data_IF_720733412610
#
_entry.id   IF_720733412610
#
_cell.length_a   1.000
_cell.length_b   1.000
_cell.length_c   1.000
_cell.angle_alpha   90.00
_cell.angle_beta   90.00
_cell.angle_gamma   90.00
#
_symmetry.space_group_name_H-M   'P 1'
#
loop_
_entity.id
_entity.type
_entity.pdbx_description
1 polymer ?
#
# COMPACT_ATOMS: atom_id res chain seq x y z
N UNK A 1 -20.48 -4.15 -45.77
CA UNK A 1 -20.79 -5.03 -45.49
C UNK A 1 -19.71 -5.16 -44.12
N UNK A 2 -18.31 -5.04 -43.75
CA UNK A 2 -17.45 -4.92 -43.13
C UNK A 2 -17.05 -5.09 -41.65
N UNK A 3 -17.97 -3.46 -41.33
CA UNK A 3 -17.60 -3.33 -39.88
C UNK A 3 -18.98 -3.13 -38.90
N UNK A 4 -19.49 -4.67 -38.91
CA UNK A 4 -20.09 -5.16 -37.82
C UNK A 4 -19.23 -6.19 -37.15
N UNK A 5 -18.16 -6.92 -37.66
CA UNK A 5 -17.21 -7.44 -37.00
C UNK A 5 -15.95 -6.77 -36.84
N UNK A 6 -15.85 -5.38 -36.88
CA UNK A 6 -14.70 -4.65 -36.28
C UNK A 6 -15.14 -4.22 -34.82
N UNK A 7 -16.68 -3.32 -34.77
CA UNK A 7 -16.85 -2.93 -33.78
C UNK A 7 -17.50 -4.38 -32.71
N UNK A 8 -17.68 -5.61 -33.22
CA UNK A 8 -18.18 -6.79 -32.44
C UNK A 8 -16.66 -7.35 -31.51
N UNK A 9 -15.37 -7.27 -32.52
CA UNK A 9 -14.09 -7.48 -31.88
C UNK A 9 -13.69 -6.33 -31.11
N UNK A 10 -14.04 -5.26 -30.95
CA UNK A 10 -13.53 -3.99 -29.94
C UNK A 10 -14.29 -3.84 -29.09
N UNK A 11 -15.49 -3.89 -28.75
CA UNK A 11 -16.41 -4.36 -27.65
C UNK A 11 -15.95 -5.76 -26.93
N UNK A 12 -15.70 -6.95 -27.26
CA UNK A 12 -15.11 -7.96 -26.32
C UNK A 12 -14.07 -7.94 -26.42
N UNK A 13 -13.29 -7.40 -26.20
CA UNK A 13 -11.80 -6.76 -25.93
C UNK A 13 -11.79 -5.91 -24.99
N UNK A 14 -12.80 -5.03 -24.91
CA UNK A 14 -12.97 -4.02 -23.73
C UNK A 14 -13.51 -4.38 -22.68
N UNK A 15 -14.31 -5.32 -22.96
CA UNK A 15 -14.69 -6.31 -21.27
C UNK A 15 -13.58 -7.24 -20.89
N UNK A 16 -12.71 -7.95 -21.86
CA UNK A 16 -12.13 -7.88 -21.34
C UNK A 16 -10.76 -7.82 -20.73
N UNK A 17 -10.45 -6.80 -21.30
CA UNK A 17 -9.34 -5.61 -20.18
C UNK A 17 -10.23 -5.04 -19.00
N UNK A 18 -11.30 -5.29 -18.83
CA UNK A 18 -12.35 -4.72 -17.63
C UNK A 18 -12.57 -6.23 -16.73
N UNK A 19 -12.67 -6.84 -16.95
CA UNK A 19 -12.89 -8.18 -16.58
C UNK A 19 -11.16 -8.39 -15.91
N UNK A 20 -10.42 -8.38 -16.71
CA UNK A 20 -8.87 -8.68 -15.72
C UNK A 20 -8.61 -8.15 -14.54
N UNK A 21 -9.01 -6.39 -15.47
CA UNK A 21 -8.34 -5.68 -14.42
C UNK A 21 -9.17 -5.61 -13.13
N UNK A 22 -10.63 -5.67 -13.19
CA UNK A 22 -11.27 -6.05 -12.02
C UNK A 22 -11.22 -7.36 -11.08
N UNK A 23 -10.07 -8.46 -11.52
CA UNK A 23 -10.13 -9.40 -11.06
C UNK A 23 -9.18 -9.46 -10.26
N UNK A 24 -7.67 -8.43 -11.33
CA UNK A 24 -6.83 -8.43 -10.35
C UNK A 24 -7.00 -7.45 -9.52
N UNK A 25 -8.10 -5.98 -9.10
CA UNK A 25 -7.97 -5.74 -7.99
C UNK A 25 -8.94 -6.32 -6.64
N UNK A 26 -9.17 -7.40 -7.19
CA UNK A 26 -10.15 -8.11 -6.11
C UNK A 26 -9.20 -9.08 -5.73
N UNK A 27 -8.29 -10.04 -6.47
CA UNK A 27 -7.13 -10.63 -5.96
C UNK A 27 -6.02 -9.24 -5.06
N UNK A 28 -5.78 -8.33 -5.16
CA UNK A 28 -4.97 -7.57 -4.28
C UNK A 28 -5.56 -7.02 -2.92
N UNK A 29 -6.94 -6.89 -3.35
CA UNK A 29 -7.96 -6.82 -2.32
C UNK A 29 -7.78 -7.80 -0.56
N UNK A 30 -7.67 -9.19 -1.57
CA UNK A 30 -7.67 -11.05 -0.74
C UNK A 30 -6.58 -10.70 -0.43
N UNK A 31 -5.07 -10.23 -0.89
CA UNK A 31 -4.02 -10.08 -0.75
C UNK A 31 -3.60 -9.18 0.51
N UNK A 32 -4.08 -7.98 0.56
CA UNK A 32 -4.02 -7.15 1.63
C UNK A 32 -5.08 -7.40 2.89
N UNK A 33 -6.17 -8.19 2.75
CA UNK A 33 -6.60 -8.79 4.03
C UNK A 33 -6.37 -10.15 4.59
N UNK A 34 -5.42 -10.60 3.61
CA UNK A 34 -4.51 -11.50 4.42
C UNK A 34 -3.28 -11.21 4.99
N UNK A 35 -2.94 -10.10 4.44
CA UNK A 35 -1.02 -9.23 5.36
C UNK A 35 -1.95 -8.87 6.15
N UNK A 36 -3.05 -8.16 6.69
CA UNK A 36 -4.10 -7.97 7.89
C UNK A 36 -4.19 -8.58 9.03
N UNK A 37 -4.55 -9.84 8.62
CA UNK A 37 -5.34 -10.87 9.00
C UNK A 37 -3.42 -11.76 9.91
N UNK A 38 -2.48 -11.61 9.22
CA UNK A 38 -1.53 -12.43 9.01
C UNK A 38 -0.70 -11.21 10.41
N UNK A 39 -0.67 -10.09 10.09
CA UNK A 39 -0.28 -8.90 11.29
C UNK A 39 -0.95 -9.20 12.23
N UNK A 40 -1.90 -9.20 12.47
CA UNK A 40 -2.23 -9.55 13.86
C UNK A 40 -2.21 -11.06 13.97
N UNK A 41 -2.51 -11.92 13.59
CA UNK A 41 -2.23 -13.35 14.02
C UNK A 41 -0.66 -13.21 15.24
N UNK A 42 0.47 -12.86 13.94
CA UNK A 42 1.51 -12.87 14.12
C UNK A 42 2.04 -12.31 15.41
N UNK A 43 1.44 -10.51 15.51
CA UNK A 43 1.99 -9.94 16.58
C UNK A 43 1.39 -10.82 17.89
N UNK A 44 -0.49 -10.71 17.96
CA UNK A 44 -0.84 -11.68 18.87
C UNK A 44 -0.02 -13.03 19.13
N UNK A 45 0.66 -13.77 18.37
CA UNK A 45 1.31 -15.00 18.85
C UNK A 45 3.16 -14.44 19.84
N UNK A 46 3.22 -12.84 19.14
CA UNK A 46 4.95 -13.10 19.86
C UNK A 46 4.78 -12.18 21.01
N UNK A 47 3.78 -11.74 21.26
CA UNK A 47 3.23 -10.94 22.24
C UNK A 47 2.87 -12.11 23.21
N UNK A 48 2.03 -13.00 22.80
CA UNK A 48 1.15 -14.14 23.50
C UNK A 48 2.60 -14.88 24.61
N UNK A 49 3.53 -15.29 23.40
CA UNK A 49 4.57 -16.30 23.90
C UNK A 49 5.89 -15.11 24.81
N UNK A 50 5.94 -14.29 24.15
CA UNK A 50 6.67 -13.26 24.55
C UNK A 50 6.09 -12.99 26.40
N UNK A 51 4.99 -12.94 26.67
CA UNK A 51 4.27 -12.60 27.80
C UNK A 51 4.61 -13.99 28.68
N UNK A 52 4.46 -15.21 28.21
CA UNK A 52 4.84 -16.22 28.80
C UNK A 52 6.06 -16.48 29.84
N UNK A 53 6.55 -15.69 29.83
CA UNK A 53 8.26 -15.45 30.31
C UNK A 53 7.67 -14.55 31.63
N UNK A 54 6.49 -14.10 32.06
CA UNK A 54 6.14 -13.11 32.83
C UNK A 54 5.45 -13.79 33.98
N UNK A 55 5.16 -14.87 33.45
CA UNK A 55 3.81 -16.01 34.24
C UNK A 55 5.31 -17.16 34.69
N UNK A 56 6.05 -17.38 33.79
CA UNK A 56 7.27 -18.27 34.57
C UNK A 56 8.23 -17.49 35.21
N UNK A 57 8.20 -17.27 36.44
CA UNK A 57 8.83 -16.38 37.08
C UNK A 57 10.02 -17.59 37.53
N UNK A 58 10.07 -18.77 36.84
CA UNK A 58 11.61 -19.64 37.24
C UNK A 58 12.40 -19.70 35.82
N UNK A 59 13.72 -19.63 36.21
CA UNK A 59 14.68 -20.23 35.59
C UNK A 59 14.37 -21.15 34.05
N UNK A 60 13.42 -20.58 33.59
CA UNK A 60 13.35 -21.38 32.31
C UNK A 60 14.63 -20.94 31.15
N UNK A 61 15.38 -22.06 30.58
CA UNK A 61 16.50 -21.61 29.84
C UNK A 61 16.51 -21.06 28.41
N UNK A 62 14.81 -21.17 28.22
CA UNK A 62 14.45 -20.41 27.11
C UNK A 62 13.87 -18.56 27.53
N UNK A 63 14.57 -17.58 27.12
CA UNK A 63 14.01 -16.43 27.55
C UNK A 63 13.41 -15.92 26.55
N UNK A 64 11.92 -15.97 26.41
CA UNK A 64 10.96 -15.88 25.25
C UNK A 64 10.96 -14.14 25.50
N UNK A 65 11.31 -13.53 26.47
CA UNK A 65 10.68 -12.24 26.26
C UNK A 65 11.99 -11.19 25.51
N UNK A 66 13.03 -11.89 24.49
CA UNK A 66 13.18 -10.81 23.72
C UNK A 66 12.02 -11.23 22.57
N UNK A 67 11.47 -11.69 22.13
CA UNK A 67 10.52 -11.63 21.29
C UNK A 67 9.57 -10.27 21.18
N UNK A 68 9.28 -9.66 22.40
CA UNK A 68 8.95 -8.88 22.98
C UNK A 68 9.68 -7.79 22.08
N UNK A 69 10.97 -7.30 22.55
CA UNK A 69 11.59 -6.20 21.42
C UNK A 69 11.32 -6.85 19.77
N UNK A 70 11.31 -7.55 19.46
CA UNK A 70 10.80 -8.02 18.01
C UNK A 70 9.16 -6.96 17.51
N UNK A 71 8.23 -7.53 18.53
CA UNK A 71 7.19 -6.81 18.51
C UNK A 71 6.92 -5.54 17.31
N UNK A 72 7.50 -4.39 17.81
CA UNK A 72 7.18 -3.28 17.02
C UNK A 72 7.59 -3.25 15.73
N UNK A 73 9.05 -3.92 15.44
CA UNK A 73 9.98 -3.88 14.09
C UNK A 73 9.39 -5.06 13.19
N UNK A 74 8.30 -6.35 13.41
CA UNK A 74 7.42 -7.14 12.60
C UNK A 74 6.51 -6.21 12.49
N UNK A 75 5.48 -5.48 13.38
CA UNK A 75 4.33 -4.68 13.19
C UNK A 75 4.80 -3.41 11.68
N UNK A 76 5.76 -2.97 12.13
CA UNK A 76 6.38 -1.92 11.09
C UNK A 76 6.40 -2.64 9.66
N UNK A 77 7.40 -3.71 9.88
CA UNK A 77 7.31 -4.25 8.40
C UNK A 77 5.88 -5.23 7.72
N UNK A 78 5.00 -5.30 8.70
CA UNK A 78 3.42 -5.36 7.94
C UNK A 78 2.78 -4.09 7.79
N UNK A 79 3.07 -3.22 8.00
CA UNK A 79 2.67 -2.02 7.66
C UNK A 79 3.27 -1.35 6.26
N UNK A 80 4.28 -1.67 5.80
CA UNK A 80 5.22 -1.67 4.55
C UNK A 80 4.63 -2.17 4.13
N UNK A 81 4.43 -3.85 4.18
CA UNK A 81 3.87 -4.62 3.14
C UNK A 81 2.26 -4.07 3.03
N UNK A 82 1.50 -4.09 3.86
CA UNK A 82 -0.20 -3.28 3.29
C UNK A 82 -0.15 -2.15 2.70
N UNK A 83 1.24 -1.17 3.39
CA UNK A 83 0.87 0.08 2.40
C UNK A 83 1.30 -0.41 0.85
N UNK A 84 2.13 -1.08 0.24
CA UNK A 84 2.55 -0.65 -0.89
C UNK A 84 1.19 -1.57 -1.60
N UNK A 85 0.45 -2.63 -0.86
CA UNK A 85 -0.41 -3.28 -1.31
C UNK A 85 -1.84 -2.36 -1.60
N UNK A 86 -2.09 -1.82 -0.22
CA UNK A 86 -3.34 -0.35 -0.84
C UNK A 86 -3.11 -0.01 -1.82
N UNK A 87 -1.59 0.83 -2.06
CA UNK A 87 -1.22 1.76 -3.31
C UNK A 87 -1.47 1.19 -4.36
N UNK A 88 -1.20 -0.17 -4.43
CA UNK A 88 -1.58 -1.24 -6.02
C UNK A 88 -3.40 -1.43 -6.28
N UNK A 89 -4.00 -1.23 -5.10
CA UNK A 89 -5.29 -1.39 -5.24
C UNK A 89 -6.15 -0.14 -5.92
N UNK A 90 -5.63 1.32 -5.30
CA UNK A 90 -6.29 2.10 -5.04
C UNK A 90 -5.84 2.95 -6.61
N UNK A 91 -4.28 2.55 -6.86
CA UNK A 91 -3.94 2.67 -8.57
C UNK A 91 -4.49 1.96 -9.62
N UNK A 92 -4.88 1.08 -9.51
CA UNK A 92 -5.40 0.12 -10.47
C UNK A 92 -7.22 0.79 -10.06
N UNK A 93 -7.79 0.69 -8.97
CA UNK A 93 -9.19 1.75 -9.22
C UNK A 93 -9.54 2.41 -9.69
N UNK A 94 -8.70 3.48 -9.38
CA UNK A 94 -8.87 5.35 -10.14
C UNK A 94 -8.48 5.23 -11.49
N UNK A 95 -7.29 4.35 -12.02
CA UNK A 95 -7.17 3.97 -13.57
C UNK A 95 -8.56 3.65 -14.13
N UNK A 96 -9.16 2.71 -13.63
CA UNK A 96 -10.12 1.92 -13.92
C UNK A 96 -11.45 3.50 -13.97
N UNK A 97 -11.67 4.05 -13.31
CA UNK A 97 -12.49 4.95 -13.34
C UNK A 97 -12.26 6.26 -14.34
N UNK A 98 -11.33 6.55 -14.90
CA UNK A 98 -10.62 7.26 -15.74
C UNK A 98 -10.29 6.64 -17.52
N UNK A 99 -10.54 5.46 -17.48
CA UNK A 99 -10.54 4.18 -18.37
C UNK A 99 -11.92 4.49 -18.97
N UNK A 100 -13.14 4.14 -18.14
CA UNK A 100 -14.49 4.38 -18.08
C UNK A 100 -15.19 5.95 -18.65
N UNK A 101 -14.41 6.82 -18.99
CA UNK A 101 -14.69 8.65 -19.21
C UNK A 101 -14.06 8.87 -20.76
N UNK A 102 -13.05 7.60 -21.15
CA UNK A 102 -12.14 7.99 -22.54
C UNK A 102 -13.14 7.40 -23.89
N UNK A 103 -13.08 8.23 -24.85
CA UNK A 103 -13.95 7.67 -26.19
C UNK A 103 -12.86 6.43 -26.49
N UNK A 104 -13.41 5.28 -26.81
CA UNK A 104 -13.12 4.60 -28.00
C UNK A 104 -11.44 3.84 -28.18
N UNK A 105 -10.77 3.58 -27.03
CA UNK A 105 -9.28 3.62 -27.46
C UNK A 105 -8.73 2.78 -27.59
N UNK A 106 -8.50 2.16 -29.61
CA UNK A 106 -8.50 0.72 -29.73
C UNK A 106 -7.34 0.09 -30.25
N UNK A 107 -6.09 0.88 -29.28
CA UNK A 107 -4.37 0.40 -29.10
C UNK A 107 -4.37 -0.14 -27.63
N UNK A 108 -3.65 -1.12 -27.61
CA UNK A 108 -3.34 -1.53 -25.91
C UNK A 108 -2.03 -0.92 -25.85
N UNK A 109 -1.35 -0.79 -26.90
CA UNK A 109 0.14 0.04 -26.55
C UNK A 109 -0.31 1.35 -25.70
N UNK A 110 -1.73 2.11 -26.33
CA UNK A 110 -2.13 3.68 -25.78
C UNK A 110 -2.16 3.10 -24.57
N UNK A 111 -3.13 2.41 -24.54
CA UNK A 111 -3.38 1.81 -22.82
C UNK A 111 -2.09 1.80 -21.33
N UNK A 112 -1.19 1.07 -22.17
CA UNK A 112 -0.67 1.15 -21.73
C UNK A 112 0.34 2.28 -21.14
N UNK A 113 0.94 3.15 -22.25
CA UNK A 113 1.40 4.58 -21.35
C UNK A 113 0.90 5.16 -21.08
N UNK A 114 -0.65 5.19 -21.45
CA UNK A 114 -1.70 5.90 -19.73
C UNK A 114 -1.47 5.58 -18.66
N UNK A 115 -1.64 4.25 -18.65
CA UNK A 115 -1.42 3.80 -17.64
C UNK A 115 0.14 3.75 -16.50
N UNK A 116 1.22 3.71 -17.58
CA UNK A 116 2.26 4.16 -16.55
C UNK A 116 2.49 5.67 -16.39
N UNK A 117 1.79 6.68 -17.10
CA UNK A 117 1.78 8.47 -16.86
C UNK A 117 1.26 8.25 -15.82
N UNK A 118 -0.25 7.46 -15.66
CA UNK A 118 -1.51 7.89 -14.31
C UNK A 118 -0.67 7.09 -13.15
N UNK A 119 0.13 5.67 -13.20
CA UNK A 119 1.03 5.60 -12.12
C UNK A 119 1.50 6.29 -11.75
N UNK A 120 2.44 6.99 -12.66
CA UNK A 120 3.20 8.18 -12.13
C UNK A 120 2.67 9.37 -11.44
N UNK A 121 1.39 9.62 -11.78
CA UNK A 121 0.97 10.65 -11.38
C UNK A 121 -0.21 10.54 -10.07
N UNK A 122 -0.37 9.43 -9.55
CA UNK A 122 -1.60 9.39 -8.88
C UNK A 122 -0.97 8.39 -7.24
N UNK A 123 -0.25 8.83 -6.55
CA UNK A 123 0.50 8.18 -5.62
C UNK A 123 -0.78 8.68 -4.79
N UNK A 124 -1.18 7.50 -3.52
CA UNK A 124 -2.17 7.37 -3.17
C UNK A 124 -2.04 7.96 -1.29
N UNK A 125 -3.33 8.59 -0.87
CA UNK A 125 -3.45 9.09 0.10
C UNK A 125 -4.07 8.32 1.20
N UNK A 126 -4.52 7.42 1.76
CA UNK A 126 -6.07 7.05 2.54
C UNK A 126 -5.53 6.16 3.87
N UNK A 127 -4.75 5.32 3.54
CA UNK A 127 -5.49 3.78 4.78
C UNK A 127 -4.19 3.94 5.58
N UNK A 128 -3.22 4.55 5.68
CA UNK A 128 -1.58 4.47 6.47
C UNK A 128 -2.06 4.91 8.02
N UNK A 129 -2.99 5.63 8.32
CA UNK A 129 -2.63 6.15 9.92
C UNK A 129 -3.46 5.03 11.02
N UNK A 130 -4.40 4.07 9.87
CA UNK A 130 -5.11 3.12 10.80
C UNK A 130 -3.61 2.03 12.00
N UNK A 131 -2.69 2.11 10.73
CA UNK A 131 -2.22 0.66 10.60
C UNK A 131 -1.07 1.97 11.35
N UNK A 132 -0.42 2.63 11.54
CA UNK A 132 0.10 3.24 12.57
C UNK A 132 -0.03 3.45 13.91
N UNK A 133 -1.74 3.23 14.14
CA UNK A 133 -1.77 3.38 15.70
C UNK A 133 -2.10 1.64 15.74
N UNK A 134 -2.16 0.89 15.33
CA UNK A 134 -2.08 -0.74 15.88
C UNK A 134 -0.65 -0.67 16.38
N UNK A 135 0.41 -0.57 15.07
CA UNK A 135 1.69 -0.61 15.15
C UNK A 135 2.36 -0.15 16.74
N UNK A 136 1.89 1.29 16.78
CA UNK A 136 1.81 2.47 17.86
C UNK A 136 1.24 1.31 19.40
N UNK A 137 0.07 1.01 19.43
CA UNK A 137 -0.65 0.28 20.58
C UNK A 137 0.19 -1.16 20.58
N UNK A 138 0.92 -2.04 19.97
CA UNK A 138 1.33 -2.81 20.38
C UNK A 138 3.13 -2.56 20.60
N UNK A 139 3.55 -2.01 20.40
CA UNK A 139 4.78 -1.11 20.97
C UNK A 139 4.44 -0.54 22.18
N UNK A 140 3.63 0.03 22.42
CA UNK A 140 3.16 0.07 23.97
C UNK A 140 3.03 -1.10 24.96
N UNK A 141 2.00 -1.61 24.37
CA UNK A 141 1.72 -2.83 24.96
C UNK A 141 3.29 -3.79 25.53
N UNK A 142 4.35 -3.80 24.06
CA UNK A 142 5.62 -4.37 24.25
C UNK A 142 6.47 -3.72 25.67
N UNK A 143 6.31 -2.60 25.26
CA UNK A 143 7.16 -1.82 26.33
C UNK A 143 6.27 -1.82 27.79
N UNK A 144 5.29 -1.98 27.85
CA UNK A 144 4.61 -2.12 29.07
C UNK A 144 5.11 -3.95 30.16
N UNK A 145 5.02 -4.43 29.05
CA UNK A 145 5.16 -5.82 29.66
C UNK A 145 6.91 -6.34 29.62
N UNK A 146 7.68 -5.52 28.87
CA UNK A 146 9.02 -5.50 29.18
C UNK A 146 9.37 -4.41 30.75
N UNK A 147 8.95 -3.42 30.71
CA UNK A 147 8.75 -3.10 32.49
C UNK A 147 8.39 -3.77 33.54
N UNK A 148 7.55 -4.52 33.43
CA UNK A 148 6.98 -5.91 34.31
C UNK A 148 8.05 -6.74 34.45
N UNK A 149 8.44 -6.99 33.37
CA UNK A 149 9.77 -8.00 33.25
C UNK A 149 11.26 -7.39 34.02
N UNK A 150 11.13 -5.75 34.41
CA UNK A 150 12.47 -5.15 34.78
C UNK A 150 13.61 -5.21 34.45
N UNK A 151 12.88 -4.92 33.16
CA UNK A 151 14.68 -4.82 32.37
C UNK A 151 14.65 -3.30 32.07
N UNK A 152 16.14 -3.19 32.08
CA UNK A 152 17.22 -1.77 31.85
C UNK A 152 15.72 -0.43 31.78
N UNK A 153 15.64 0.42 31.98
CA UNK A 153 14.98 1.57 31.77
C UNK A 153 15.81 2.35 30.42
N UNK A 154 16.89 2.44 30.28
CA UNK A 154 17.59 3.34 29.17
C UNK A 154 17.84 2.09 28.23
N UNK A 155 17.87 0.93 28.09
CA UNK A 155 17.58 0.04 26.92
C UNK A 155 15.96 0.07 25.93
N UNK A 156 15.17 0.34 27.27
CA UNK A 156 13.79 0.31 26.79
C UNK A 156 13.26 1.68 26.29
N UNK A 157 13.95 2.82 26.91
CA UNK A 157 13.74 3.96 26.54
C UNK A 157 14.44 4.20 24.85
N UNK A 158 15.97 3.65 24.69
CA UNK A 158 16.50 4.15 23.04
C UNK A 158 15.70 3.43 22.29
N UNK A 159 15.14 1.80 22.89
CA UNK A 159 14.28 0.86 21.90
C UNK A 159 13.23 1.44 21.54
N UNK A 160 12.34 2.25 22.64
CA UNK A 160 11.00 2.68 22.22
C UNK A 160 11.44 3.76 21.45
N UNK A 161 12.22 4.92 21.81
CA UNK A 161 12.69 6.09 20.46
C UNK A 161 13.08 5.46 19.58
N UNK A 162 13.83 4.59 19.07
CA UNK A 162 14.21 4.23 17.62
C UNK A 162 12.58 3.29 17.26
N UNK A 163 11.56 2.75 17.88
CA UNK A 163 10.22 2.01 17.30
C UNK A 163 9.82 3.13 16.88
N UNK A 164 9.41 4.35 17.59
CA UNK A 164 8.50 5.87 17.41
C UNK A 164 9.23 6.36 16.40
N UNK A 165 10.76 6.50 16.22
CA UNK A 165 11.24 7.15 14.92
C UNK A 165 11.18 6.60 13.88
N UNK A 166 11.31 5.35 13.58
CA UNK A 166 10.72 4.16 12.18
C UNK A 166 9.54 4.56 11.99
N UNK A 167 8.33 4.76 12.58
CA UNK A 167 6.89 4.76 12.87
C UNK A 167 6.96 5.94 12.63
N UNK A 168 6.91 7.11 12.99
CA UNK A 168 7.12 8.26 12.90
C UNK A 168 7.55 8.65 11.53
N UNK A 169 8.79 8.23 10.96
CA UNK A 169 9.73 8.19 9.50
C UNK A 169 8.56 8.18 8.27
N UNK A 170 7.94 6.72 8.44
CA UNK A 170 7.15 6.06 7.66
C UNK A 170 5.52 7.29 7.33
N UNK A 171 5.38 7.80 8.43
CA UNK A 171 3.87 8.18 8.49
C UNK A 171 4.53 9.72 7.79
N UNK A 172 5.87 10.55 7.95
CA UNK A 172 6.22 11.86 8.02
C UNK A 172 6.53 11.41 6.51
N UNK A 173 7.19 10.46 5.92
CA UNK A 173 7.21 10.33 4.53
C UNK A 173 5.84 10.36 3.73
N UNK A 174 4.44 9.21 4.32
CA UNK A 174 3.30 9.43 3.90
C UNK A 174 3.01 11.06 3.46
N UNK A 175 3.14 11.87 4.94
CA UNK A 175 2.30 13.49 5.11
C UNK A 175 3.03 14.19 3.86
N UNK A 176 4.38 14.02 3.65
CA UNK A 176 5.07 14.77 3.15
C UNK A 176 4.77 14.38 1.38
N UNK A 177 4.66 13.22 1.28
CA UNK A 177 3.86 12.31 0.11
C UNK A 177 2.49 13.21 -0.33
N UNK A 178 1.78 12.95 0.40
CA UNK A 178 0.41 13.83 0.73
C UNK A 178 0.07 15.37 0.30
N UNK A 179 0.99 15.86 0.69
CA UNK A 179 1.27 17.13 0.81
C UNK A 179 1.92 17.94 -0.84
N UNK A 180 2.70 17.00 -1.22
CA UNK A 180 4.10 17.34 -2.76
C UNK A 180 2.64 16.87 -3.96
N UNK A 181 1.70 16.41 -3.39
CA UNK A 181 0.53 15.94 -4.73
C UNK A 181 -0.85 16.39 -4.41
N UNK A 182 -0.51 17.76 -3.77
CA UNK A 182 -2.25 18.24 -3.56
C UNK A 182 -2.00 19.56 -4.47
N UNK A 183 -1.11 19.46 -5.49
CA UNK A 183 -1.38 20.73 -6.35
C UNK A 183 -1.62 19.83 -7.61
N UNK A 184 -3.11 20.70 -7.90
CA UNK A 184 -3.77 20.13 -9.16
C UNK A 184 -3.02 19.78 -10.18
N UNK A 185 -3.20 18.14 -10.29
CA UNK A 185 -2.50 17.85 -11.77
C UNK A 185 -3.27 18.38 -13.00
N UNK A 186 -2.69 18.35 -13.92
CA UNK A 186 -2.66 18.57 -15.30
C UNK A 186 -4.20 18.64 -15.71
N UNK A 187 -4.96 19.29 -16.15
CA UNK A 187 -6.35 18.65 -16.49
C UNK A 187 -6.37 17.29 -17.77
N UNK A 188 -6.56 16.29 -17.19
CA UNK A 188 -7.21 14.64 -18.03
C UNK A 188 -7.14 15.37 -19.27
N UNK A 189 -7.95 16.52 -19.36
CA UNK A 189 -8.47 17.24 -20.74
C UNK A 189 -7.36 17.54 -21.73
N UNK A 190 -6.50 18.06 -21.19
CA UNK A 190 -5.09 18.90 -21.92
C UNK A 190 -4.33 17.45 -22.38
N UNK A 191 -4.05 16.63 -21.35
CA UNK A 191 -3.08 15.08 -21.88
C UNK A 191 -3.92 14.69 -22.64
N UNK A 192 -4.88 14.47 -22.59
CA UNK A 192 -5.89 13.61 -23.92
C UNK A 192 -6.09 14.40 -25.08
N UNK A 193 -6.36 15.95 -24.83
CA UNK A 193 -5.99 17.09 -25.74
C UNK A 193 -4.44 16.81 -26.78
N UNK A 194 -3.81 16.51 -26.09
CA UNK A 194 -2.15 16.25 -26.55
C UNK A 194 -2.36 14.91 -27.25
N UNK A 195 -2.67 13.85 -26.74
CA UNK A 195 -2.76 12.39 -27.66
C UNK A 195 -3.69 12.92 -28.58
N UNK A 196 -4.78 13.76 -28.77
CA UNK A 196 -5.81 13.52 -29.98
C UNK A 196 -5.63 14.76 -30.80
N UNK A 197 -4.53 15.54 -30.47
CA UNK A 197 -3.28 16.39 -31.74
C UNK A 197 -2.83 15.49 -32.48
N UNK A 198 -3.31 14.98 -34.30
CA UNK A 198 -2.61 14.06 -34.84
C UNK A 198 -1.28 15.31 -34.73
N UNK A 199 -0.11 14.48 -34.78
CA UNK A 199 1.38 14.97 -35.55
C UNK A 199 0.56 15.76 -36.93
N UNK A 200 0.77 17.16 -36.50
CA UNK A 200 0.67 18.03 -37.58
C UNK A 200 1.87 17.99 -38.40
N UNK A 201 2.53 17.17 -39.28
CA UNK A 201 3.20 17.08 -40.49
C UNK A 201 4.02 17.80 -39.83
N UNK A 202 5.62 17.09 -39.77
CA UNK A 202 6.63 17.31 -40.16
C UNK A 202 6.42 16.81 -41.98
N UNK A 203 6.10 18.18 -42.44
CA UNK A 203 6.13 18.01 -43.97
C UNK A 203 6.75 19.22 -44.25
N UNK A 204 7.77 19.64 -43.97
CA UNK A 204 8.84 20.83 -44.81
C UNK A 204 10.43 20.67 -44.32
N UNK A 205 11.10 19.85 -44.95
CA UNK A 205 12.39 20.35 -45.73
C UNK A 205 12.67 19.04 -46.46
#
# INVERSE_FOLDING_TARGET
MHMSGFFKRKHDMDTVINDMLRTEISELRKLRHDLIMRKFAFLTAFMGTGAISIVSSAQASLNFSLLLFLVPFVAIAFDFYIFVEDYRIKRAGEFLKRLQNLPDISENQKIEGIWEEFVAENPDRGATFAFSVVTLIYAVSSLLLLIALKYTWWILTIWFIVAVLCEGAILLRHLTLREKLRKPTPNVDAMLARLSSPHEKEEDV
#
